data_IF_801752601164
#
_entry.id   IF_801752601164
#
_cell.length_a   1.000
_cell.length_b   1.000
_cell.length_c   1.000
_cell.angle_alpha   90.00
_cell.angle_beta   90.00
_cell.angle_gamma   90.00
#
_symmetry.space_group_name_H-M   'P 1'
#
loop_
_entity.id
_entity.type
_entity.pdbx_description
1 polymer ?
#
# COMPACT_ATOMS: atom_id res chain seq x y z
N UNK A 1 10.30 -4.51 2.83
CA UNK A 1 10.10 -4.65 4.30
C UNK A 1 8.71 -5.42 5.12
N UNK A 2 8.65 -5.79 5.90
CA UNK A 2 6.81 -6.95 6.34
C UNK A 2 6.89 -6.01 7.55
N UNK A 3 5.70 -5.45 7.60
CA UNK A 3 5.14 -4.89 9.08
C UNK A 3 4.28 -6.05 9.41
N UNK A 4 4.43 -6.01 11.02
CA UNK A 4 3.99 -7.20 12.23
C UNK A 4 2.94 -6.75 12.99
N UNK A 5 1.37 -7.35 13.50
CA UNK A 5 1.04 -7.10 14.70
C UNK A 5 1.74 -7.88 15.62
N UNK A 6 0.90 -7.16 17.05
CA UNK A 6 1.63 -7.56 18.41
C UNK A 6 1.67 -9.69 18.38
N UNK A 7 1.02 -10.63 17.54
CA UNK A 7 0.43 -11.61 17.65
C UNK A 7 1.45 -11.95 16.23
N UNK A 8 2.53 -11.61 15.57
CA UNK A 8 3.31 -11.60 14.87
C UNK A 8 2.60 -12.30 13.35
N UNK A 9 1.10 -11.83 13.58
CA UNK A 9 0.68 -11.81 11.63
C UNK A 9 1.41 -10.79 10.93
N UNK A 10 1.15 -11.16 9.78
CA UNK A 10 1.56 -9.87 8.96
C UNK A 10 0.97 -9.09 8.16
N UNK A 11 0.80 -7.75 8.51
CA UNK A 11 -0.16 -7.03 7.94
C UNK A 11 -0.21 -6.21 6.33
N UNK A 12 1.52 -5.97 6.18
CA UNK A 12 1.56 -5.16 4.99
C UNK A 12 3.36 -5.78 4.74
N UNK A 13 3.51 -5.62 2.90
CA UNK A 13 4.55 -6.36 2.67
C UNK A 13 5.29 -5.17 1.49
N UNK A 14 6.00 -4.72 1.39
CA UNK A 14 6.21 -3.86 0.36
C UNK A 14 8.06 -4.79 0.07
N UNK A 15 8.21 -4.68 -1.52
CA UNK A 15 9.22 -4.87 -2.14
C UNK A 15 10.29 -3.58 -2.54
N UNK A 16 11.46 -3.68 -1.78
CA UNK A 16 12.05 -3.00 -1.81
C UNK A 16 12.57 -2.10 -3.42
N UNK A 17 13.06 -1.16 -3.60
CA UNK A 17 13.23 -0.59 -5.19
C UNK A 17 11.61 -0.89 -6.25
N UNK A 18 10.70 -1.37 -5.67
CA UNK A 18 9.54 -1.71 -6.76
C UNK A 18 8.35 -1.01 -6.05
N UNK A 19 7.42 0.24 -6.32
CA UNK A 19 6.33 0.32 -5.27
C UNK A 19 5.17 -0.61 -6.26
N UNK A 20 5.53 -1.60 -4.48
CA UNK A 20 4.58 -2.88 -4.58
C UNK A 20 4.10 -2.66 -3.11
N UNK A 21 2.92 -2.75 -2.80
CA UNK A 21 2.45 -2.32 -1.49
C UNK A 21 0.93 -3.73 -1.59
N UNK A 22 1.41 -4.59 -0.69
CA UNK A 22 0.39 -5.60 0.04
C UNK A 22 -0.13 -5.60 0.90
N UNK A 23 -1.38 -5.49 1.55
CA UNK A 23 -2.52 -4.86 2.76
C UNK A 23 -3.10 -6.12 3.30
N UNK A 24 -2.95 -7.11 4.18
CA UNK A 24 -3.98 -7.91 4.69
C UNK A 24 -5.48 -7.49 4.76
N UNK A 25 -5.76 -6.46 5.56
CA UNK A 25 -7.03 -5.51 5.69
C UNK A 25 -7.51 -5.38 4.01
N UNK A 26 -8.82 -4.98 4.03
CA UNK A 26 -9.82 -4.35 3.28
C UNK A 26 -9.52 -2.81 3.65
N UNK A 27 -8.52 -2.01 2.17
CA UNK A 27 -8.38 -0.45 2.76
C UNK A 27 -10.04 0.06 2.53
N UNK A 28 -10.96 -0.50 1.82
CA UNK A 28 -12.39 0.10 1.04
C UNK A 28 -13.13 -0.11 1.94
N UNK A 29 -12.85 -0.91 3.37
CA UNK A 29 -13.95 -0.82 4.47
C UNK A 29 -13.78 -0.09 5.57
N UNK A 30 -12.46 0.61 5.76
CA UNK A 30 -12.06 1.41 6.81
C UNK A 30 -13.09 2.80 7.25
N UNK A 31 -13.44 2.49 7.73
CA UNK A 31 -14.38 3.82 8.61
C UNK A 31 -13.93 5.39 7.77
N UNK A 32 -12.25 5.21 8.20
CA UNK A 32 -11.57 6.39 7.74
C UNK A 32 -10.87 6.38 6.48
N UNK A 33 -10.67 7.54 5.77
CA UNK A 33 -9.27 6.82 4.69
C UNK A 33 -8.26 6.51 4.82
N UNK A 34 -8.29 5.56 4.27
CA UNK A 34 -7.19 4.35 4.33
C UNK A 34 -5.75 5.16 3.54
N UNK A 35 -4.58 5.38 4.30
CA UNK A 35 -3.35 5.96 3.47
C UNK A 35 -3.06 4.86 2.37
N UNK A 36 -3.53 3.51 2.08
CA UNK A 36 -3.03 2.66 0.83
C UNK A 36 -3.54 3.24 -0.01
N UNK A 37 -5.22 3.59 0.04
CA UNK A 37 -5.71 4.31 -1.24
C UNK A 37 -5.54 5.26 -2.01
N UNK A 38 -4.87 6.24 -1.22
CA UNK A 38 -4.33 7.47 -1.29
C UNK A 38 -3.04 7.16 -2.35
N UNK A 39 -2.08 6.02 -1.41
CA UNK A 39 -0.79 5.94 -2.44
C UNK A 39 -0.48 5.06 -3.13
N UNK A 40 -1.84 4.65 -3.47
CA UNK A 40 -2.10 4.00 -5.57
C UNK A 40 -2.53 4.59 -6.12
N UNK A 41 -3.38 5.61 -5.47
CA UNK A 41 -3.68 6.88 -7.07
C UNK A 41 -2.44 7.95 -6.84
N UNK A 42 -1.94 7.58 -6.28
CA UNK A 42 -0.42 8.92 -6.08
C UNK A 42 0.46 8.35 -6.92
N UNK A 43 1.01 7.12 -6.43
CA UNK A 43 1.94 6.08 -7.26
C UNK A 43 1.73 5.85 -9.51
N UNK A 44 0.25 5.72 -9.53
CA UNK A 44 -0.38 5.89 -10.55
C UNK A 44 -0.08 6.77 -11.31
N UNK A 45 -0.58 7.82 -10.93
CA UNK A 45 -0.26 9.42 -11.42
C UNK A 45 1.42 9.33 -12.13
N UNK A 46 2.49 8.96 -11.29
CA UNK A 46 3.74 9.37 -10.91
C UNK A 46 4.34 8.34 -12.09
N UNK A 47 3.41 7.21 -12.13
CA UNK A 47 3.71 6.60 -13.07
C UNK A 47 3.15 6.72 -14.75
N UNK A 48 1.89 7.59 -14.69
CA UNK A 48 1.62 7.92 -16.19
C UNK A 48 2.51 9.16 -16.61
N UNK A 49 3.18 9.89 -15.62
CA UNK A 49 3.80 10.90 -15.94
C UNK A 49 4.85 10.91 -16.38
N UNK A 50 5.90 9.18 -15.30
CA UNK A 50 6.89 8.63 -16.33
C UNK A 50 7.04 8.27 -17.27
N UNK A 51 5.67 8.04 -18.24
CA UNK A 51 5.65 7.43 -19.53
C UNK A 51 5.53 8.22 -20.29
N UNK A 52 4.92 9.27 -20.32
CA UNK A 52 4.71 10.79 -21.25
C UNK A 52 5.72 11.40 -21.51
#
# INVERSE_FOLDING_TARGET
MNLRTPDGVIEAVEVPGAPILGVQWHPEWMESDDPAMSWIVDESRQRQEAWG
#
